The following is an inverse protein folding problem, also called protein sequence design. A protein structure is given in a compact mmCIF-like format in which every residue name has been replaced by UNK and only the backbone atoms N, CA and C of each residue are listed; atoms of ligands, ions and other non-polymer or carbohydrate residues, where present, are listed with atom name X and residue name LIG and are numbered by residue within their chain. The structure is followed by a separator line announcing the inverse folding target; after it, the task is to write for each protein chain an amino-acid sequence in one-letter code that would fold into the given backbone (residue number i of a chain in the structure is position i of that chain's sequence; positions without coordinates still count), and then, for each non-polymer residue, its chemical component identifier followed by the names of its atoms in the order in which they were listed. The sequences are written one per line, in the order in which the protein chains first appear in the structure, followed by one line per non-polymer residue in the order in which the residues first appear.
data_IF_989130432241
#
_entry.id   IF_989130432241
#
_cell.length_a   1.000
_cell.length_b   1.000
_cell.length_c   1.000
_cell.angle_alpha   90.00
_cell.angle_beta   90.00
_cell.angle_gamma   90.00
#
_symmetry.space_group_name_H-M   'P 1'
#
loop_
_entity.id
_entity.type
_entity.pdbx_description
1 polymer ?
#
# COMPACT_ATOMS: atom_id res chain seq x y z
N UNK A 1 -7.60 14.86 -18.84
CA UNK A 1 -6.16 13.50 -18.78
C UNK A 1 -6.88 12.84 -18.87
N UNK A 2 -7.09 11.62 -19.62
CA UNK A 2 -7.97 10.15 -19.68
C UNK A 2 -6.72 9.44 -18.37
N UNK A 3 -7.54 8.85 -17.73
CA UNK A 3 -6.88 8.32 -16.67
C UNK A 3 -7.16 6.91 -16.82
N UNK A 4 -6.89 5.52 -16.59
CA UNK A 4 -7.29 4.41 -16.68
C UNK A 4 -8.80 4.18 -15.67
N UNK A 5 -9.20 5.07 -14.94
CA UNK A 5 -9.94 5.11 -13.68
C UNK A 5 -11.38 5.77 -13.98
N UNK A 6 -10.88 6.82 -15.52
CA UNK A 6 -12.42 7.89 -15.94
C UNK A 6 -12.97 6.94 -16.97
N UNK A 7 -14.44 6.59 -16.73
CA UNK A 7 -15.28 6.91 -17.77
C UNK A 7 -16.47 5.18 -17.74
N UNK A 8 -15.89 4.85 -16.39
CA UNK A 8 -16.58 3.69 -15.84
C UNK A 8 -17.80 4.27 -14.94
N UNK A 9 -17.97 5.77 -13.88
CA UNK A 9 -19.04 5.72 -13.22
C UNK A 9 -19.15 7.19 -13.10
N UNK A 10 -19.85 7.86 -13.64
CA UNK A 10 -19.31 9.45 -13.82
C UNK A 10 -19.51 10.20 -12.07
N UNK A 11 -20.39 9.61 -11.47
CA UNK A 11 -20.14 10.24 -10.01
C UNK A 11 -19.22 9.67 -9.20
N UNK A 12 -18.09 8.73 -9.29
CA UNK A 12 -17.09 8.64 -9.06
C UNK A 12 -15.81 8.99 -9.63
N UNK A 13 -16.08 9.44 -11.00
CA UNK A 13 -15.24 9.85 -11.96
C UNK A 13 -15.17 11.58 -11.08
N UNK A 14 -16.50 12.36 -10.49
CA UNK A 14 -16.68 13.38 -10.17
C UNK A 14 -15.89 13.23 -9.31
N UNK A 15 -16.17 12.26 -8.05
CA UNK A 15 -15.79 12.18 -6.81
C UNK A 15 -14.09 12.03 -6.70
N UNK A 16 -13.78 11.31 -7.52
CA UNK A 16 -12.16 10.89 -7.08
C UNK A 16 -11.15 12.23 -7.84
N UNK A 17 -11.95 12.80 -8.80
CA UNK A 17 -11.63 14.29 -9.43
C UNK A 17 -11.39 15.52 -8.14
N UNK A 18 -12.97 15.74 -7.76
CA UNK A 18 -12.70 16.45 -6.36
C UNK A 18 -11.57 16.26 -5.03
N UNK A 19 -11.53 14.86 -4.56
CA UNK A 19 -10.61 14.52 -4.11
C UNK A 19 -9.16 14.70 -4.39
N UNK A 20 -9.07 14.22 -5.50
CA UNK A 20 -7.74 14.49 -5.90
C UNK A 20 -7.14 15.67 -6.03
N UNK A 21 -7.82 16.62 -6.64
CA UNK A 21 -7.77 18.30 -6.66
C UNK A 21 -7.95 19.02 -5.01
N UNK A 22 -8.46 18.84 -4.16
CA UNK A 22 -7.88 18.91 -2.72
C UNK A 22 -6.81 18.56 -2.04
N UNK A 23 -6.46 17.42 -2.13
CA UNK A 23 -5.45 16.56 -2.08
C UNK A 23 -4.32 17.03 -2.64
N UNK A 24 -4.24 17.79 -3.43
CA UNK A 24 -3.27 18.72 -4.39
C UNK A 24 -3.07 20.27 -3.86
N UNK A 25 -4.61 20.85 -3.47
CA UNK A 25 -4.33 22.29 -3.19
C UNK A 25 -3.84 22.20 -1.85
N UNK A 26 -4.11 20.91 -0.75
CA UNK A 26 -3.69 21.47 0.26
C UNK A 26 -2.36 20.42 1.00
N UNK A 27 -1.52 20.54 -0.26
CA UNK A 27 -0.23 19.62 -0.53
C UNK A 27 -0.22 18.49 0.66
N UNK A 28 -1.24 17.59 0.39
CA UNK A 28 -1.61 16.79 1.36
C UNK A 28 -1.11 15.32 0.73
N UNK A 29 -0.75 15.56 -0.80
CA UNK A 29 -0.60 14.31 -1.15
C UNK A 29 1.26 14.35 -1.60
N UNK A 30 2.06 13.11 -1.54
CA UNK A 30 3.08 12.78 -1.67
C UNK A 30 3.77 12.78 -3.88
N UNK A 31 2.97 13.82 -4.10
CA UNK A 31 3.48 13.97 -6.05
C UNK A 31 2.19 14.33 -6.20
N UNK A 32 2.02 14.17 -7.69
CA UNK A 32 0.59 14.33 -8.14
C UNK A 32 -0.34 12.99 -8.10
N UNK A 33 -1.74 13.35 -7.05
CA UNK A 33 -2.55 12.29 -6.99
C UNK A 33 -3.47 11.93 -8.65
N UNK A 34 -3.23 12.26 -9.03
CA UNK A 34 -4.18 12.34 -9.86
C UNK A 34 -3.75 10.89 -10.80
N UNK A 35 -5.00 9.86 -11.06
CA UNK A 35 -4.93 8.69 -12.09
C UNK A 35 -4.67 7.33 -11.21
N UNK A 36 -4.38 7.53 -9.92
CA UNK A 36 -3.86 6.38 -9.50
C UNK A 36 -3.93 6.43 -7.72
N UNK A 37 -3.92 5.06 -6.83
CA UNK A 37 -4.08 5.51 -5.34
C UNK A 37 -3.06 6.76 -4.57
N UNK A 38 -3.44 7.74 -4.63
CA UNK A 38 -2.44 8.83 -4.28
C UNK A 38 -1.38 8.17 -2.92
N UNK A 39 -0.35 8.67 -2.84
CA UNK A 39 0.14 8.49 -1.50
C UNK A 39 0.11 10.04 -0.83
N UNK A 40 0.56 9.87 0.59
CA UNK A 40 -0.08 10.95 1.24
C UNK A 40 1.25 11.30 2.59
N UNK A 41 0.72 12.71 2.79
CA UNK A 41 2.24 13.32 4.00
C UNK A 41 1.23 12.57 5.31
N UNK A 42 2.03 12.28 5.92
CA UNK A 42 1.33 11.89 7.35
C UNK A 42 1.19 10.28 6.86
N UNK A 43 1.62 8.98 6.32
CA UNK A 43 1.43 7.62 5.92
C UNK A 43 1.90 7.02 7.14
N UNK A 44 3.28 7.58 7.53
CA UNK A 44 4.03 6.64 8.76
C UNK A 44 3.35 7.27 9.54
N UNK A 45 3.13 8.21 10.32
CA UNK A 45 2.17 8.61 11.53
C UNK A 45 0.82 7.91 10.92
N UNK A 46 0.16 7.57 9.91
CA UNK A 46 -0.99 6.71 9.78
C UNK A 46 -0.67 5.49 10.18
N UNK A 47 0.28 5.01 9.76
CA UNK A 47 0.59 3.15 10.18
C UNK A 47 0.63 3.29 11.65
N UNK A 48 1.72 4.20 12.09
CA UNK A 48 1.53 4.30 13.92
C UNK A 48 0.84 4.21 14.81
N UNK A 49 -0.35 5.35 14.30
CA UNK A 49 -1.61 4.88 14.78
C UNK A 49 -2.25 3.65 14.50
N UNK A 50 -2.12 3.28 13.54
CA UNK A 50 -2.83 1.70 13.11
C UNK A 50 -2.15 0.64 14.16
N UNK A 51 -0.59 0.77 14.24
CA UNK A 51 -0.05 -0.19 14.63
C UNK A 51 -0.78 -0.45 16.87
N UNK A 52 -1.18 1.08 16.74
CA UNK A 52 -1.67 1.00 18.55
C UNK A 52 -3.10 0.49 19.05
N UNK A 53 -4.01 -0.50 17.51
CA UNK A 53 -4.78 -0.72 17.75
C UNK A 53 -4.81 -2.11 18.32
N UNK A 54 -5.46 -2.47 19.02
CA UNK A 54 -5.54 -4.05 19.73
C UNK A 54 -5.94 -5.25 18.92
N UNK A 55 -6.92 -5.00 17.25
CA UNK A 55 -6.66 -5.50 16.38
C UNK A 55 -4.89 -6.27 15.71
N UNK A 56 -4.52 -4.73 15.91
CA UNK A 56 -3.25 -5.33 15.15
C UNK A 56 -2.37 -5.89 16.03
N UNK A 57 -2.02 -5.40 17.82
CA UNK A 57 -1.50 -6.15 17.65
C UNK A 57 -1.72 -7.79 18.08
N UNK A 58 -3.02 -8.32 18.05
CA UNK A 58 -3.44 -9.61 17.62
C UNK A 58 -4.00 -10.05 16.77
N UNK A 59 -3.20 -9.49 15.49
CA UNK A 59 -2.79 -9.85 14.17
C UNK A 59 -1.69 -10.90 14.31
N UNK A 60 -1.36 -12.01 13.51
CA UNK A 60 -0.70 -12.74 13.24
C UNK A 60 0.28 -12.95 11.88
N UNK A 61 -0.81 -12.22 11.24
CA UNK A 61 -1.12 -12.55 9.61
C UNK A 61 -2.23 -10.85 8.95
N UNK A 62 -1.41 -10.25 8.16
CA UNK A 62 -2.26 -9.11 7.76
C UNK A 62 -1.88 -9.84 5.79
N UNK A 63 -2.69 -8.97 5.44
CA UNK A 63 -3.09 -8.37 4.18
C UNK A 63 -2.70 -7.51 3.79
N UNK A 64 -2.04 -6.37 2.76
CA UNK A 64 -1.52 -5.04 2.51
C UNK A 64 -1.22 -5.27 1.09
N UNK A 65 -1.96 -4.59 0.35
CA UNK A 65 -1.64 -4.04 -1.18
C UNK A 65 -0.23 -3.25 -1.52
N UNK A 66 0.42 -3.33 -2.70
CA UNK A 66 1.36 -2.94 -2.95
C UNK A 66 2.10 -1.33 -2.79
N UNK A 67 0.51 -0.92 -2.74
CA UNK A 67 0.22 0.57 -3.06
C UNK A 67 1.73 1.61 -2.42
N UNK A 68 2.09 2.90 -2.59
CA UNK A 68 3.10 3.72 -1.67
C UNK A 68 2.56 3.92 -0.71
N UNK A 69 0.96 4.36 -0.25
CA UNK A 69 0.25 4.74 0.79
C UNK A 69 0.21 3.76 1.70
N UNK A 70 0.23 2.78 1.40
CA UNK A 70 0.79 1.53 2.69
C UNK A 70 2.22 0.77 2.91
N UNK A 71 2.97 1.13 2.33
CA UNK A 71 4.40 0.85 2.14
C UNK A 71 4.77 0.86 4.14
N UNK A 72 4.64 1.77 5.22
CA UNK A 72 4.62 2.11 5.94
C UNK A 72 4.37 0.73 6.97
N UNK A 73 2.92 0.48 6.26
CA UNK A 73 2.26 -0.58 7.58
C UNK A 73 2.62 -1.52 6.92
N UNK A 74 3.03 -2.18 5.46
CA UNK A 74 4.01 -3.35 5.06
C UNK A 74 5.21 -3.34 5.87
N UNK A 75 5.92 -2.18 6.24
CA UNK A 75 7.03 -2.67 6.79
C UNK A 75 7.19 -2.33 8.30
N UNK A 76 6.70 -2.03 9.03
CA UNK A 76 5.82 -1.74 10.59
C UNK A 76 5.61 -3.80 10.68
N UNK A 77 4.23 -4.04 9.66
CA UNK A 77 4.27 -5.54 9.80
C UNK A 77 5.35 -6.27 10.25
N UNK A 78 6.13 -6.39 9.02
CA UNK A 78 7.57 -7.47 9.12
C UNK A 78 8.89 -7.06 10.07
N UNK A 79 8.78 -6.18 10.58
CA UNK A 79 9.28 -5.29 11.62
C UNK A 79 8.98 -6.14 12.85
N UNK A 80 7.61 -5.91 12.93
CA UNK A 80 6.93 -6.87 14.23
C UNK A 80 6.99 -8.64 13.76
N UNK A 81 7.36 -9.56 12.76
CA UNK A 81 7.63 -10.33 12.96
C UNK A 81 6.01 -10.93 12.31
N UNK A 82 5.07 -9.97 11.69
CA UNK A 82 3.99 -10.65 11.31
C UNK A 82 4.08 -11.21 9.80
N UNK A 83 3.14 -12.07 9.42
CA UNK A 83 3.01 -12.23 8.22
C UNK A 83 2.12 -11.82 7.14
N UNK A 84 2.75 -11.57 6.15
CA UNK A 84 2.52 -10.51 5.50
C UNK A 84 1.93 -11.00 3.74
N UNK A 85 0.99 -10.72 3.45
CA UNK A 85 0.35 -10.68 1.98
C UNK A 85 0.09 -9.96 1.13
N UNK A 86 0.85 -9.51 0.08
CA UNK A 86 0.25 -8.69 -0.83
C UNK A 86 -0.16 -9.07 -2.12
N UNK A 87 -0.99 -8.50 -2.75
CA UNK A 87 -1.39 -8.95 -3.88
C UNK A 87 -0.65 -8.62 -5.04
N UNK A 88 -0.23 -9.03 -6.19
CA UNK A 88 0.12 -9.31 -7.36
C UNK A 88 -0.26 -7.86 -8.01
N UNK A 89 -0.11 -7.21 -8.73
CA UNK A 89 -0.72 -6.04 -9.38
C UNK A 89 -1.65 -6.15 -10.69
N UNK A 90 -2.85 -6.05 -10.50
CA UNK A 90 -3.79 -5.98 -10.85
C UNK A 90 -4.78 -7.58 -11.40
N UNK A 91 -4.22 -8.76 -10.11
CA UNK A 91 -4.92 -9.36 -9.96
C UNK A 91 -4.65 -10.81 -10.93
N UNK A 92 -3.70 -10.41 -11.95
CA UNK A 92 -3.79 -11.02 -13.13
C UNK A 92 -3.66 -12.55 -12.94
N UNK A 93 -2.94 -12.90 -12.60
CA UNK A 93 -2.62 -14.52 -11.79
C UNK A 93 -3.75 -15.05 -10.79
N UNK A 94 -3.85 -16.69 -11.64
CA UNK A 94 -5.01 -17.47 -10.24
C UNK A 94 -3.93 -16.95 -8.86
N UNK A 95 -2.47 -17.05 -8.70
CA UNK A 95 -2.21 -17.16 -7.90
C UNK A 95 -1.84 -16.02 -7.23
N UNK A 96 -2.79 -15.16 -7.06
CA UNK A 96 -2.62 -13.41 -6.92
C UNK A 96 -2.24 -12.91 -5.56
N UNK A 97 -1.29 -13.63 -4.53
CA UNK A 97 -0.80 -13.16 -3.21
C UNK A 97 0.29 -14.18 -3.39
N UNK A 98 1.51 -12.91 -2.74
CA UNK A 98 2.82 -13.50 -2.06
C UNK A 98 2.77 -13.16 -0.65
N UNK A 99 3.35 -14.84 -0.01
CA UNK A 99 3.15 -14.43 1.50
C UNK A 99 5.01 -13.94 1.64
N UNK A 100 5.15 -13.16 2.64
CA UNK A 100 6.37 -12.14 2.74
C UNK A 100 6.46 -12.25 4.41
N UNK A 101 7.50 -12.82 5.28
CA UNK A 101 8.01 -13.02 6.15
C UNK A 101 9.07 -12.03 6.48
N UNK A 102 9.67 -12.00 7.70
CA UNK A 102 11.07 -10.97 7.75
C UNK A 102 12.17 -12.56 7.82
N UNK A 103 11.99 -13.87 7.91
CA UNK A 103 12.64 -14.96 8.46
C UNK A 103 12.76 -14.98 7.01
N UNK A 104 12.04 -15.20 5.79
CA UNK A 104 12.39 -15.14 4.50
C UNK A 104 13.12 -14.41 3.52
N UNK A 105 12.97 -12.95 3.98
CA UNK A 105 13.48 -11.54 3.18
C UNK A 105 14.87 -11.83 3.95
N UNK A 106 15.13 -12.21 5.25
CA UNK A 106 16.75 -12.29 5.71
C UNK A 106 17.12 -13.48 4.88
N UNK A 107 16.76 -14.79 4.80
CA UNK A 107 17.46 -15.82 3.85
C UNK A 107 17.72 -15.40 2.85
N UNK A 108 16.38 -15.02 1.90
CA UNK A 108 16.85 -14.38 0.95
C UNK A 108 17.96 -12.94 0.40
N UNK A 109 18.62 -12.44 1.52
CA UNK A 109 19.33 -11.17 1.53
C UNK A 109 18.42 -9.93 1.16
N UNK A 110 17.51 -10.06 1.35
CA UNK A 110 16.36 -8.81 0.97
C UNK A 110 15.99 -7.74 2.43
N UNK A 111 16.13 -6.89 1.89
CA UNK A 111 15.70 -5.74 3.07
C UNK A 111 14.71 -5.65 3.53
N UNK A 112 13.63 -5.35 4.09
CA UNK A 112 12.64 -5.20 4.54
C UNK A 112 11.70 -3.64 3.41
N UNK A 113 12.49 -2.89 3.48
CA UNK A 113 12.55 -1.51 3.12
C UNK A 113 12.22 -2.06 1.30
N UNK A 114 13.22 -2.85 1.06
CA UNK A 114 13.40 -3.49 -0.69
C UNK A 114 11.83 -4.04 -0.96
N UNK A 115 11.94 -5.23 -0.18
CA UNK A 115 10.87 -6.00 0.18
C UNK A 115 8.82 -5.04 -0.10
N UNK A 116 9.05 -4.24 1.08
CA UNK A 116 7.57 -3.13 1.07
C UNK A 116 7.57 -2.05 -0.10
N UNK A 117 8.49 -1.88 -1.02
CA UNK A 117 8.54 -1.04 -1.63
C UNK A 117 8.56 -1.27 -3.28
N UNK A 118 9.21 -3.34 -3.47
CA UNK A 118 9.61 -3.30 -5.06
C UNK A 118 8.25 -4.76 -4.75
N UNK A 119 8.11 -4.46 -6.73
CA UNK A 119 7.32 -5.25 -6.95
C UNK A 119 7.80 -6.65 -7.42
N UNK A 120 9.52 -6.38 -7.12
CA UNK A 120 10.65 -7.35 -6.94
C UNK A 120 10.39 -8.66 -6.73
N UNK A 121 9.65 -7.98 -5.14
CA UNK A 121 9.79 -9.08 -3.97
C UNK A 121 8.17 -10.10 -4.42
N UNK A 122 7.75 -10.16 -5.43
CA UNK A 122 6.18 -10.48 -6.02
C UNK A 122 6.73 -11.66 -7.13
N UNK A 123 8.06 -12.01 -7.80
CA UNK A 123 8.38 -12.55 -8.59
C UNK A 123 10.01 -13.22 -7.99
#
# INVERSE_FOLDING_TARGET
MKTDWIGYHQEKDKLRTEIWSLLKQQAASVGDPFGHIPNFVGAELAAEKLATLPIWEQAKTIKCNPDAAQIPVRMRALQEGKRLYMSVPRLTDDRCFVELTAEDLQRQNISIAESAIARKALT
#
